data_IF_455743344936
#
_entry.id   IF_455743344936
#
_cell.length_a   1.000
_cell.length_b   1.000
_cell.length_c   1.000
_cell.angle_alpha   90.00
_cell.angle_beta   90.00
_cell.angle_gamma   90.00
#
_symmetry.space_group_name_H-M   'P 1'
#
loop_
_entity.id
_entity.type
_entity.pdbx_description
1 polymer ?
#
# COMPACT_ATOMS: atom_id res chain seq x y z
N UNK A 1 -37.66 31.01 -34.26
CA UNK A 1 -38.29 32.44 -34.12
C UNK A 1 -37.41 32.95 -33.58
N UNK A 2 -37.60 34.08 -33.92
CA UNK A 2 -37.01 35.12 -33.26
C UNK A 2 -36.17 35.55 -32.20
N UNK A 3 -34.77 35.38 -32.24
CA UNK A 3 -34.01 37.09 -32.13
C UNK A 3 -34.01 37.91 -30.45
N UNK A 4 -33.32 38.18 -29.56
CA UNK A 4 -32.26 39.26 -30.53
C UNK A 4 -31.27 39.37 -29.08
N UNK A 5 -29.78 39.58 -29.63
CA UNK A 5 -28.85 40.75 -29.86
C UNK A 5 -29.27 41.95 -28.63
N UNK A 6 -27.86 42.25 -27.75
CA UNK A 6 -27.71 43.74 -27.80
C UNK A 6 -26.00 44.10 -27.11
N UNK A 7 -25.92 45.31 -26.62
CA UNK A 7 -23.85 45.56 -27.16
C UNK A 7 -24.18 46.76 -26.54
N UNK A 8 -22.02 46.58 -25.86
CA UNK A 8 -21.48 47.73 -25.55
C UNK A 8 -22.05 48.05 -24.42
N UNK A 9 -21.17 48.88 -23.83
CA UNK A 9 -20.16 50.02 -23.82
C UNK A 9 -18.54 50.15 -23.54
N UNK A 10 -18.28 51.34 -23.92
CA UNK A 10 -16.56 51.82 -23.80
C UNK A 10 -16.54 53.10 -22.76
N UNK A 11 -15.62 53.14 -21.58
CA UNK A 11 -14.73 54.64 -21.58
C UNK A 11 -13.10 53.82 -20.97
N UNK A 12 -12.09 54.52 -21.12
CA UNK A 12 -11.89 55.87 -21.96
C UNK A 12 -11.34 57.29 -21.29
N UNK A 13 -9.92 57.73 -20.75
CA UNK A 13 -9.44 58.86 -20.27
C UNK A 13 -9.17 58.67 -18.30
N UNK A 14 -8.38 59.81 -17.91
CA UNK A 14 -7.61 60.56 -18.87
C UNK A 14 -6.34 60.66 -17.81
N UNK A 15 -5.06 61.26 -18.82
CA UNK A 15 -3.61 61.86 -18.06
C UNK A 15 -4.11 62.65 -17.15
N UNK A 16 -2.67 62.80 -15.80
CA UNK A 16 -1.76 64.15 -16.30
C UNK A 16 -0.32 63.16 -15.12
N UNK A 17 0.71 63.82 -15.52
CA UNK A 17 1.73 64.45 -15.70
C UNK A 17 2.41 64.54 -13.94
N UNK A 18 3.63 64.43 -14.00
CA UNK A 18 5.28 64.62 -14.62
C UNK A 18 5.77 65.69 -12.89
N UNK A 19 7.25 65.11 -12.88
CA UNK A 19 8.18 66.19 -12.36
C UNK A 19 9.40 65.48 -12.12
N UNK A 20 10.45 65.98 -11.82
CA UNK A 20 12.00 65.17 -12.32
C UNK A 20 12.46 66.11 -11.30
N UNK A 21 13.61 65.08 -10.73
CA UNK A 21 14.14 65.93 -9.95
C UNK A 21 15.29 64.40 -9.89
N UNK A 22 16.89 64.31 -10.08
CA UNK A 22 18.56 64.90 -10.01
C UNK A 22 18.09 65.14 -8.08
N UNK A 23 19.44 64.86 -7.80
CA UNK A 23 20.39 64.35 -7.55
C UNK A 23 21.36 64.21 -6.38
N UNK A 24 22.29 62.97 -6.23
CA UNK A 24 23.25 63.03 -5.49
C UNK A 24 24.27 62.26 -5.57
N UNK A 25 25.71 62.11 -5.55
CA UNK A 25 26.55 61.25 -5.56
C UNK A 25 26.74 61.30 -3.78
N UNK A 26 27.29 59.82 -3.03
CA UNK A 26 28.38 60.21 -1.86
C UNK A 26 29.05 58.63 -2.11
N UNK A 27 30.00 58.13 -1.76
CA UNK A 27 30.55 56.98 -1.78
C UNK A 27 30.99 56.62 -0.28
N UNK A 28 31.13 54.89 0.00
CA UNK A 28 32.09 54.13 0.87
C UNK A 28 31.05 54.11 2.14
N UNK A 29 31.32 53.24 2.82
CA UNK A 29 32.75 52.32 2.95
C UNK A 29 32.29 51.19 4.22
N UNK A 30 32.60 50.08 4.09
CA UNK A 30 32.41 49.46 4.97
C UNK A 30 31.44 48.69 5.65
N UNK A 31 31.01 47.42 6.19
CA UNK A 31 31.44 46.16 5.91
C UNK A 31 30.78 45.04 6.52
N UNK A 32 31.09 43.86 6.83
CA UNK A 32 30.19 42.54 7.83
C UNK A 32 29.06 41.69 7.52
N UNK A 33 28.81 41.03 7.67
CA UNK A 33 27.72 40.47 7.90
C UNK A 33 26.61 39.90 6.90
N UNK A 34 26.95 39.74 5.85
CA UNK A 34 26.39 38.55 4.64
C UNK A 34 26.37 37.29 6.32
N UNK A 35 25.75 36.77 7.18
CA UNK A 35 25.17 35.97 7.49
C UNK A 35 25.11 35.01 6.96
N UNK A 36 26.11 34.21 6.55
CA UNK A 36 25.22 32.69 5.63
C UNK A 36 24.64 32.36 6.40
N UNK A 37 23.47 32.13 6.08
CA UNK A 37 22.14 31.09 7.15
C UNK A 37 22.71 30.09 5.96
N UNK A 38 23.37 29.04 6.89
CA UNK A 38 23.29 27.93 6.32
C UNK A 38 22.15 27.47 6.97
N UNK A 39 20.85 27.39 6.31
CA UNK A 39 19.84 26.72 6.54
C UNK A 39 20.63 25.55 6.85
N UNK A 40 20.77 24.97 7.60
CA UNK A 40 21.31 23.18 8.29
C UNK A 40 19.54 22.77 7.46
N UNK A 41 19.48 22.31 6.33
CA UNK A 41 18.22 21.61 6.46
C UNK A 41 18.23 20.53 7.44
N UNK A 42 17.59 20.80 8.27
CA UNK A 42 17.28 19.16 9.16
C UNK A 42 16.75 18.24 7.86
N UNK A 43 17.64 17.57 8.14
CA UNK A 43 17.29 16.01 7.32
C UNK A 43 16.30 15.65 7.75
N UNK A 44 15.29 16.27 8.11
CA UNK A 44 13.99 14.52 8.31
C UNK A 44 14.35 13.50 7.58
N UNK A 45 14.46 12.86 8.35
CA UNK A 45 14.59 11.25 8.05
C UNK A 45 13.25 10.75 7.84
N UNK A 46 13.04 10.36 7.03
CA UNK A 46 11.58 9.58 6.77
C UNK A 46 12.09 8.49 7.37
N UNK A 47 11.53 7.35 8.03
CA UNK A 47 11.26 6.28 8.12
C UNK A 47 11.00 4.96 6.85
N UNK A 48 10.27 5.20 6.34
CA UNK A 48 9.94 5.00 5.34
C UNK A 48 10.84 3.89 4.55
N UNK A 49 10.72 3.07 3.74
CA UNK A 49 10.89 1.93 3.30
C UNK A 49 10.76 1.53 1.72
N UNK A 50 11.64 0.66 1.06
CA UNK A 50 11.65 0.05 -0.39
C UNK A 50 12.19 -1.49 -1.04
N UNK A 51 11.28 -1.81 -1.70
CA UNK A 51 12.56 -3.42 -2.26
C UNK A 51 13.39 -2.81 -3.13
N UNK A 52 14.93 -3.11 -3.16
CA UNK A 52 15.41 -2.88 -4.02
C UNK A 52 15.24 -4.02 -5.31
N UNK A 53 16.03 -3.75 -6.03
CA UNK A 53 16.73 -4.98 -7.81
C UNK A 53 16.66 -6.37 -6.89
N UNK A 54 17.30 -6.35 -6.35
CA UNK A 54 18.05 -7.90 -5.32
C UNK A 54 16.03 -8.10 -4.55
N UNK A 55 15.49 -7.16 -4.12
CA UNK A 55 14.52 -7.46 -2.80
C UNK A 55 14.92 -7.35 -1.68
N UNK A 56 16.20 -6.61 -1.55
CA UNK A 56 16.48 -6.15 -0.01
C UNK A 56 15.59 -4.64 0.20
N UNK A 57 15.43 -4.89 1.78
CA UNK A 57 14.62 -3.88 2.43
C UNK A 57 15.79 -2.53 2.60
N UNK A 58 15.38 -1.38 1.82
CA UNK A 58 16.14 -0.30 1.92
C UNK A 58 15.18 1.17 1.99
N UNK A 59 15.84 1.86 3.01
CA UNK A 59 15.52 3.26 2.85
C UNK A 59 14.79 4.28 1.98
N UNK A 60 14.20 5.07 1.75
CA UNK A 60 13.68 6.15 1.29
C UNK A 60 13.65 7.19 1.41
N UNK A 61 14.34 7.83 0.82
CA UNK A 61 14.01 9.47 1.40
C UNK A 61 13.14 10.38 0.64
N UNK A 62 11.79 10.02 0.99
CA UNK A 62 11.18 10.84 0.00
C UNK A 62 10.02 11.39 1.52
N UNK A 63 9.44 12.81 1.29
CA UNK A 63 8.38 13.37 1.98
C UNK A 63 7.33 13.22 0.94
N UNK A 64 5.82 12.30 1.01
CA UNK A 64 5.05 11.99 -0.02
C UNK A 64 3.59 12.65 0.70
N UNK A 65 3.80 11.84 2.09
CA UNK A 65 2.74 11.42 3.02
C UNK A 65 2.88 12.00 4.20
N UNK A 66 1.95 12.11 4.99
CA UNK A 66 1.82 12.27 6.72
C UNK A 66 2.44 11.68 7.54
N UNK A 67 2.80 10.28 6.95
CA UNK A 67 3.63 9.08 7.51
C UNK A 67 4.09 8.39 6.91
N UNK A 68 5.06 7.82 7.77
CA UNK A 68 6.23 6.83 6.72
C UNK A 68 5.35 5.78 6.06
N UNK A 69 6.22 5.01 5.26
CA UNK A 69 5.23 4.51 3.95
C UNK A 69 6.39 3.23 3.89
N UNK A 70 5.82 1.85 2.97
CA UNK A 70 6.23 1.31 2.10
C UNK A 70 5.89 1.47 0.73
N UNK A 71 7.09 1.57 -0.32
CA UNK A 71 6.89 1.23 -1.43
C UNK A 71 7.22 -0.33 -2.26
N UNK A 72 6.21 -0.72 -2.88
CA UNK A 72 6.46 -1.79 -3.55
C UNK A 72 6.69 -1.75 -4.75
N UNK A 73 7.24 -2.24 -5.52
CA UNK A 73 6.94 -2.59 -6.65
C UNK A 73 6.67 -3.59 -7.64
N UNK A 74 5.79 -3.95 -8.40
CA UNK A 74 5.19 -4.76 -8.39
C UNK A 74 5.29 -5.12 -9.77
N UNK A 75 5.64 -6.26 -10.97
CA UNK A 75 4.93 -6.71 -12.39
C UNK A 75 3.54 -7.26 -12.55
N UNK A 76 2.66 -7.71 -11.09
CA UNK A 76 1.61 -8.77 -10.76
C UNK A 76 0.41 -7.26 -11.38
N UNK A 77 0.07 -7.32 -12.61
CA UNK A 77 -1.42 -6.44 -12.65
C UNK A 77 -2.32 -6.79 -11.89
N UNK A 78 -2.68 -7.89 -10.85
CA UNK A 78 -3.68 -8.59 -10.39
C UNK A 78 -3.97 -7.67 -9.03
N UNK A 79 -2.48 -7.69 -8.30
CA UNK A 79 -1.41 -7.26 -7.33
C UNK A 79 -2.22 -5.60 -7.29
N UNK A 80 -1.88 -5.03 -8.49
CA UNK A 80 -2.19 -3.59 -8.78
C UNK A 80 -4.16 -3.50 -8.69
N UNK A 81 -4.59 -4.01 -9.15
CA UNK A 81 -6.26 -3.87 -9.21
C UNK A 81 -6.43 -4.27 -7.85
N UNK A 82 -6.29 -5.55 -6.77
CA UNK A 82 -6.24 -6.15 -5.30
C UNK A 82 -5.88 -4.91 -4.70
N UNK A 83 -4.69 -3.91 -5.18
CA UNK A 83 -4.60 -2.50 -4.16
C UNK A 83 -5.28 -1.75 -4.30
N UNK A 84 -5.68 -1.30 -5.60
CA UNK A 84 -6.85 -0.32 -6.11
C UNK A 84 -8.28 -0.55 -5.32
N UNK A 85 -8.39 -1.60 -5.45
CA UNK A 85 -9.84 -2.65 -4.43
C UNK A 85 -9.71 -2.00 -2.76
N UNK A 86 -8.67 -2.58 -2.36
CA UNK A 86 -8.39 -2.11 -0.96
C UNK A 86 -8.50 0.03 -0.66
N UNK A 87 -7.64 0.42 -1.73
CA UNK A 87 -7.32 1.29 -1.29
C UNK A 87 -8.90 2.40 -1.73
N UNK A 88 -9.84 2.21 -1.94
CA UNK A 88 -11.43 2.42 -2.44
C UNK A 88 -11.80 2.04 -1.76
N UNK A 89 -11.66 0.67 -0.58
CA UNK A 89 -12.31 0.62 0.82
C UNK A 89 -11.46 -0.33 1.98
N UNK A 90 -11.13 0.90 2.51
CA UNK A 90 -10.41 0.54 3.50
C UNK A 90 -11.01 0.34 4.64
N UNK A 91 -9.89 -1.16 5.26
CA UNK A 91 -10.45 -2.13 6.82
C UNK A 91 -9.41 -2.13 7.81
N UNK A 92 -9.40 -1.37 8.12
CA UNK A 92 -8.31 -1.62 9.45
C UNK A 92 -7.95 -2.87 10.17
N UNK A 93 -7.87 -3.85 9.56
CA UNK A 93 -6.90 -5.36 9.82
C UNK A 93 -6.41 -5.30 8.15
N UNK A 94 -6.45 -4.46 7.32
CA UNK A 94 -5.52 -4.62 6.28
C UNK A 94 -4.78 -3.43 5.66
N UNK A 95 -3.74 -3.39 5.30
CA UNK A 95 -2.85 -2.56 5.33
C UNK A 95 -3.19 -1.40 4.39
N UNK A 96 -3.14 -0.22 4.91
CA UNK A 96 -3.62 1.14 4.17
C UNK A 96 -2.87 1.25 2.85
N UNK A 97 -3.47 1.43 2.00
CA UNK A 97 -2.89 1.64 0.61
C UNK A 97 -3.04 3.26 0.15
N UNK A 98 -1.87 3.95 0.09
CA UNK A 98 -2.01 6.10 0.21
C UNK A 98 -1.85 6.03 -1.77
N UNK A 99 -0.98 4.93 -2.69
CA UNK A 99 -1.25 5.10 -3.96
C UNK A 99 -1.00 4.07 -4.56
N UNK A 100 -1.63 3.86 -5.68
CA UNK A 100 -1.32 2.83 -7.03
C UNK A 100 -1.06 3.53 -8.67
N UNK A 101 -0.06 3.44 -8.88
CA UNK A 101 0.51 3.94 -9.90
C UNK A 101 1.17 2.95 -10.73
N UNK A 102 0.02 2.45 -11.47
CA UNK A 102 0.15 1.40 -13.06
C UNK A 102 1.08 1.73 -14.07
N UNK A 103 1.14 2.98 -14.29
CA UNK A 103 2.69 3.57 -14.92
C UNK A 103 3.91 2.80 -14.87
N UNK A 104 4.65 3.17 -13.26
CA UNK A 104 5.75 2.47 -13.24
C UNK A 104 5.82 1.35 -12.20
N UNK A 105 4.17 0.86 -11.93
CA UNK A 105 4.00 -0.34 -11.24
C UNK A 105 4.08 -0.56 -9.70
N UNK A 106 3.88 0.78 -9.56
CA UNK A 106 4.17 1.20 -7.52
C UNK A 106 2.61 1.23 -7.11
N UNK A 107 3.20 0.66 -5.80
CA UNK A 107 2.24 0.56 -4.73
C UNK A 107 2.85 1.48 -3.66
N UNK A 108 2.28 2.49 -2.98
CA UNK A 108 2.86 3.05 -1.63
C UNK A 108 2.08 2.90 -0.51
N UNK A 109 2.04 2.27 0.31
CA UNK A 109 1.20 1.85 1.61
C UNK A 109 1.79 2.17 2.79
N UNK A 110 0.81 1.84 3.95
CA UNK A 110 1.50 2.14 5.38
C UNK A 110 2.56 1.05 5.42
N UNK A 111 3.28 1.68 5.99
CA UNK A 111 4.78 1.16 6.77
C UNK A 111 4.55 0.47 7.92
N UNK A 112 4.64 -0.72 8.01
CA UNK A 112 4.21 -1.79 9.30
C UNK A 112 5.10 -2.46 10.09
N UNK A 113 5.33 -2.34 11.26
CA UNK A 113 6.29 -3.13 11.93
C UNK A 113 5.96 -4.95 11.69
N UNK A 114 7.00 -5.72 11.37
CA UNK A 114 7.04 -7.21 11.21
C UNK A 114 7.88 -7.73 11.53
N UNK A 115 8.59 -7.32 13.03
CA UNK A 115 9.20 -7.49 14.38
C UNK A 115 8.37 -8.06 15.01
N UNK A 116 7.63 -8.61 15.55
CA UNK A 116 6.96 -9.23 16.49
C UNK A 116 6.83 -10.49 17.24
N UNK A 117 6.49 -10.85 18.70
CA UNK A 117 6.93 -11.93 18.96
C UNK A 117 5.62 -12.76 18.82
N UNK A 118 5.73 -13.99 18.07
CA UNK A 118 4.70 -14.65 18.15
C UNK A 118 3.97 -15.49 19.05
N UNK A 119 3.57 -14.82 20.47
CA UNK A 119 3.34 -15.43 21.72
C UNK A 119 1.95 -15.76 22.01
N UNK A 120 1.12 -16.70 22.52
CA UNK A 120 -0.40 -16.71 22.69
C UNK A 120 -1.11 -15.64 22.74
N UNK A 121 -1.32 -14.31 23.23
CA UNK A 121 -1.06 -12.70 23.19
C UNK A 121 -1.93 -12.49 21.72
N UNK A 122 -0.46 -12.72 21.20
CA UNK A 122 -0.75 -12.54 19.73
C UNK A 122 -1.24 -13.21 18.80
N UNK A 123 -0.81 -14.30 18.69
CA UNK A 123 -1.80 -15.80 18.08
C UNK A 123 -3.24 -15.14 18.10
N UNK A 124 -3.98 -14.98 19.83
CA UNK A 124 -5.32 -14.73 19.59
C UNK A 124 -5.70 -13.45 19.22
N UNK A 125 -5.21 -12.11 19.17
CA UNK A 125 -5.25 -10.99 18.61
C UNK A 125 -5.61 -11.33 16.85
N UNK A 126 -4.50 -12.17 16.28
CA UNK A 126 -4.31 -12.27 15.25
C UNK A 126 -5.29 -13.32 14.67
N UNK A 127 -6.03 -14.27 15.63
CA UNK A 127 -7.00 -15.18 15.02
C UNK A 127 -8.11 -14.37 14.93
N UNK A 128 -8.59 -13.25 15.75
CA UNK A 128 -9.36 -12.16 15.49
C UNK A 128 -8.99 -11.20 14.67
N UNK A 129 -8.47 -10.93 14.28
CA UNK A 129 -7.93 -10.00 12.87
C UNK A 129 -8.33 -11.04 11.53
N UNK A 130 -8.16 -12.04 11.57
CA UNK A 130 -8.53 -12.90 10.18
C UNK A 130 -9.78 -13.16 9.73
N UNK A 131 -10.41 -13.75 11.01
CA UNK A 131 -11.54 -13.78 11.12
C UNK A 131 -12.67 -12.37 10.88
N UNK A 132 -12.39 -11.41 10.56
CA UNK A 132 -12.64 -10.30 9.92
C UNK A 132 -11.95 -10.04 8.89
N UNK A 133 -10.63 -9.93 8.73
CA UNK A 133 -10.04 -9.95 7.41
C UNK A 133 -10.40 -10.54 5.93
N UNK A 134 -10.86 -12.29 6.35
CA UNK A 134 -11.50 -13.01 5.20
C UNK A 134 -12.88 -12.73 4.88
N UNK A 135 -13.62 -12.36 5.60
CA UNK A 135 -15.44 -12.22 5.48
C UNK A 135 -14.81 -10.74 4.58
N UNK A 136 -13.93 -9.72 5.01
CA UNK A 136 -13.79 -8.20 3.50
C UNK A 136 -13.30 -8.66 2.95
N UNK A 137 -12.07 -9.56 2.81
CA UNK A 137 -11.55 -9.63 1.43
C UNK A 137 -12.63 -10.07 0.53
N UNK A 138 -13.56 -11.56 0.61
CA UNK A 138 -14.46 -12.29 0.50
C UNK A 138 -15.75 -11.65 -0.17
N UNK A 139 -15.79 -10.15 0.52
CA UNK A 139 -17.35 -9.46 -0.05
C UNK A 139 -16.39 -8.31 -1.21
N UNK A 140 -14.75 -8.20 -1.06
CA UNK A 140 -14.72 -7.29 -2.53
C UNK A 140 -14.03 -8.34 -3.72
N UNK A 141 -14.58 -9.97 -3.38
CA UNK A 141 -14.55 -10.77 -4.65
C UNK A 141 -12.62 -11.03 -4.94
N UNK A 142 -11.89 -10.90 -3.44
CA UNK A 142 -10.36 -11.20 -3.40
C UNK A 142 -10.74 -12.50 -2.44
N UNK A 143 -9.53 -13.48 -3.05
CA UNK A 143 -9.09 -14.93 -2.10
C UNK A 143 -7.36 -14.17 -1.71
N UNK A 144 -7.26 -14.78 -0.83
CA UNK A 144 -5.80 -14.12 -0.55
C UNK A 144 -4.88 -15.34 -0.78
N UNK A 145 -5.31 -16.65 -0.63
CA UNK A 145 -4.27 -17.41 -0.91
C UNK A 145 -3.16 -17.91 -0.20
N UNK A 146 -2.23 -17.00 0.32
CA UNK A 146 -0.83 -16.84 0.66
C UNK A 146 -0.84 -16.91 2.23
N UNK A 147 -1.69 -17.37 3.04
CA UNK A 147 -1.93 -17.32 4.34
C UNK A 147 -0.96 -17.76 5.38
N UNK A 148 -0.12 -16.31 5.99
CA UNK A 148 1.30 -17.01 6.89
C UNK A 148 1.36 -15.53 7.45
N UNK A 149 2.41 -16.13 8.47
CA UNK A 149 2.75 -14.96 9.50
C UNK A 149 3.20 -13.96 8.83
N UNK A 150 4.44 -13.88 7.92
CA UNK A 150 5.37 -13.10 7.77
C UNK A 150 4.66 -11.96 6.64
N UNK A 151 3.22 -12.45 6.08
CA UNK A 151 2.17 -11.20 5.64
C UNK A 151 1.26 -10.82 6.44
N UNK A 152 1.38 -10.50 8.02
CA UNK A 152 0.90 -9.74 8.88
C UNK A 152 2.03 -9.10 9.42
N UNK A 153 1.44 -7.84 9.44
CA UNK A 153 2.24 -6.49 10.29
C UNK A 153 1.31 -5.74 11.61
N UNK A 154 2.33 -4.72 12.11
CA UNK A 154 1.35 -4.19 13.12
C UNK A 154 1.99 -2.84 12.83
N UNK A 155 0.75 -2.22 12.91
CA UNK A 155 0.42 -0.26 13.08
C UNK A 155 1.59 -0.12 14.03
N UNK A 156 1.71 1.48 13.75
CA UNK A 156 1.82 2.27 15.01
C UNK A 156 0.77 2.18 16.17
N UNK A 157 -0.14 2.07 16.37
CA UNK A 157 -0.96 1.68 17.44
C UNK A 157 -1.58 0.42 17.79
N UNK A 158 -0.46 -0.45 17.17
CA UNK A 158 -0.61 -1.70 18.06
C UNK A 158 -1.82 -2.78 17.46
N UNK A 159 -2.15 -2.69 16.23
CA UNK A 159 -3.40 -3.05 15.31
C UNK A 159 -2.43 -4.20 14.52
N UNK A 160 -2.74 -5.17 14.69
CA UNK A 160 -2.58 -6.36 13.21
C UNK A 160 -3.13 -5.99 12.26
N UNK A 161 -2.65 -6.22 11.54
CA UNK A 161 -2.98 -5.87 9.34
C UNK A 161 -2.18 -6.53 8.53
N UNK A 162 -2.97 -7.59 7.81
CA UNK A 162 -2.79 -8.28 6.56
C UNK A 162 -1.92 -7.66 5.19
N UNK A 163 -0.59 -7.56 4.85
CA UNK A 163 -0.48 -7.25 3.88
C UNK A 163 0.10 -7.98 2.96
N UNK A 164 0.80 -7.87 1.69
CA UNK A 164 1.08 -8.22 0.54
C UNK A 164 0.20 -9.25 -0.16
N UNK A 165 -0.11 -8.97 -1.83
CA UNK A 165 -1.42 -9.22 -2.36
C UNK A 165 -0.31 -10.17 -3.46
N UNK A 166 0.23 -10.39 -3.73
CA UNK A 166 1.24 -10.61 -4.60
C UNK A 166 0.41 -12.19 -5.72
N UNK A 167 0.43 -12.78 -4.64
CA UNK A 167 -0.13 -14.48 -4.77
C UNK A 167 -1.57 -14.36 -4.76
N UNK A 168 -2.34 -13.21 -4.36
CA UNK A 168 -3.74 -13.07 -4.12
C UNK A 168 -4.73 -12.80 -5.72
N UNK A 169 -5.76 -13.56 -5.46
CA UNK A 169 -6.78 -14.01 -6.90
C UNK A 169 -7.88 -12.58 -6.48
N UNK A 170 -8.63 -12.87 -7.99
CA UNK A 170 -10.09 -12.03 -8.26
C UNK A 170 -11.00 -12.78 -8.47
N UNK A 171 -12.01 -13.54 -7.78
CA UNK A 171 -13.14 -13.64 -7.93
C UNK A 171 -14.42 -13.27 -8.90
N UNK A 172 -14.81 -13.59 -9.66
CA UNK A 172 -16.34 -13.26 -9.82
C UNK A 172 -17.26 -13.26 -8.89
N UNK A 173 -18.47 -12.21 -8.88
CA UNK A 173 -19.61 -11.83 -8.28
C UNK A 173 -19.90 -12.88 -7.48
N UNK A 174 -20.33 -13.78 -7.38
CA UNK A 174 -20.52 -15.07 -6.92
C UNK A 174 -19.30 -15.61 -6.27
N UNK A 175 -18.11 -15.37 -6.12
CA UNK A 175 -16.93 -15.84 -5.49
C UNK A 175 -16.49 -17.57 -6.16
N UNK A 176 -17.60 -17.62 -7.35
CA UNK A 176 -17.28 -19.18 -7.85
C UNK A 176 -16.45 -19.65 -8.66
N UNK A 177 -15.58 -19.04 -9.64
CA UNK A 177 -14.66 -18.76 -10.65
C UNK A 177 -13.67 -17.98 -10.48
N UNK A 178 -12.78 -17.94 -10.87
CA UNK A 178 -11.12 -16.68 -10.99
C UNK A 178 -11.97 -15.82 -12.47
N UNK A 179 -12.08 -14.65 -12.06
CA UNK A 179 -11.42 -13.72 -13.50
C UNK A 179 -10.57 -13.46 -13.66
N UNK A 180 -9.11 -13.29 -12.65
CA UNK A 180 -7.67 -13.46 -12.67
C UNK A 180 -7.49 -14.09 -11.40
N UNK A 181 -6.68 -15.56 -11.78
CA UNK A 181 -5.87 -16.32 -10.95
C UNK A 181 -4.92 -15.81 -9.74
N UNK A 182 -4.66 -16.64 -9.36
CA UNK A 182 -3.53 -16.33 -8.28
C UNK A 182 -2.45 -16.64 -8.47
N UNK A 183 -1.22 -16.22 -8.61
CA UNK A 183 0.06 -17.00 -8.30
C UNK A 183 0.62 -18.35 -9.01
N UNK A 184 1.47 -19.13 -9.43
CA UNK A 184 1.63 -20.24 -8.80
C UNK A 184 2.43 -20.27 -7.62
N UNK A 185 1.82 -20.98 -6.69
CA UNK A 185 2.48 -21.33 -5.53
C UNK A 185 2.51 -22.25 -4.78
N UNK A 186 2.98 -22.69 -3.43
CA UNK A 186 2.87 -23.95 -2.85
C UNK A 186 1.12 -23.88 -2.57
N UNK A 187 0.65 -23.03 -2.10
CA UNK A 187 -0.81 -23.67 -1.63
C UNK A 187 -1.76 -23.40 -2.80
N UNK A 188 -1.83 -23.26 -4.16
CA UNK A 188 -1.99 -24.01 -5.59
C UNK A 188 -2.07 -25.44 -5.81
N UNK A 189 -0.82 -25.83 -5.43
CA UNK A 189 -0.49 -27.27 -5.31
C UNK A 189 -1.12 -27.81 -4.21
N UNK A 190 -1.18 -27.50 -3.49
CA UNK A 190 -2.11 -28.35 -2.24
C UNK A 190 -3.16 -28.01 -2.10
N UNK A 191 -4.22 -27.68 -2.94
CA UNK A 191 -5.64 -26.88 -3.46
C UNK A 191 -5.74 -28.17 -4.51
N UNK A 192 -4.84 -28.13 -5.74
CA UNK A 192 -5.22 -29.23 -6.51
C UNK A 192 -4.69 -30.68 -6.20
N UNK A 193 -3.93 -30.51 -5.13
CA UNK A 193 -4.21 -32.19 -4.65
C UNK A 193 -5.59 -32.36 -4.06
N UNK A 194 -6.04 -31.42 -2.95
CA UNK A 194 -7.12 -32.21 -2.39
C UNK A 194 -8.35 -31.67 -3.67
N UNK A 195 -8.53 -31.68 -4.46
CA UNK A 195 -9.36 -31.09 -6.13
C UNK A 195 -10.15 -29.60 -5.56
N UNK A 196 -10.04 -29.28 -4.49
CA UNK A 196 -10.38 -27.51 -4.42
C UNK A 196 -10.22 -26.55 -5.57
N UNK A 197 -10.68 -26.20 -6.35
CA UNK A 197 -10.89 -25.27 -7.63
C UNK A 197 -11.93 -23.96 -7.40
N UNK A 198 -12.75 -24.35 -6.32
CA UNK A 198 -13.53 -23.08 -6.62
C UNK A 198 -12.73 -21.52 -5.33
N UNK A 199 -12.54 -20.89 -6.13
CA UNK A 199 -12.12 -19.39 -5.51
C UNK A 199 -12.56 -19.46 -3.59
N UNK A 200 -13.74 -19.51 -3.67
CA UNK A 200 -14.14 -19.37 -1.94
C UNK A 200 -13.59 -20.40 -1.10
N UNK A 201 -14.15 -21.69 -1.75
CA UNK A 201 -13.62 -23.13 -1.04
C UNK A 201 -11.88 -22.98 -1.08
N UNK A 202 -11.26 -22.55 -1.81
CA UNK A 202 -10.04 -22.59 -1.78
C UNK A 202 -9.23 -21.52 -0.91
N UNK A 203 -9.92 -20.05 -0.47
CA UNK A 203 -9.01 -19.31 0.57
C UNK A 203 -9.64 -20.06 1.65
N UNK A 204 -10.94 -20.33 1.74
CA UNK A 204 -11.74 -20.83 3.36
C UNK A 204 -10.56 -22.09 3.66
N UNK A 205 -10.32 -22.87 3.15
CA UNK A 205 -9.42 -24.24 2.94
C UNK A 205 -7.70 -23.25 3.81
N UNK A 206 -7.69 -22.81 2.68
CA UNK A 206 -6.41 -22.38 3.46
C UNK A 206 -6.42 -21.48 4.60
N UNK A 207 -7.17 -20.67 4.67
CA UNK A 207 -7.43 -20.00 6.37
C UNK A 207 -7.90 -20.86 7.27
N UNK A 208 -8.23 -21.84 6.48
CA UNK A 208 -8.80 -23.21 8.07
C UNK A 208 -7.70 -23.71 8.76
N UNK A 209 -6.59 -24.22 7.36
CA UNK A 209 -5.37 -24.53 7.76
C UNK A 209 -4.80 -24.12 8.65
N UNK A 210 -4.00 -22.42 8.18
CA UNK A 210 -3.58 -21.49 8.82
C UNK A 210 -4.09 -21.23 10.26
N UNK A 211 -5.48 -21.23 10.83
CA UNK A 211 -5.82 -20.90 12.16
C UNK A 211 -5.89 -22.12 13.23
N UNK A 212 -5.56 -23.26 12.52
CA UNK A 212 -5.55 -24.62 13.53
C UNK A 212 -3.94 -24.69 13.63
N UNK A 213 -2.90 -23.83 12.53
CA UNK A 213 -1.52 -24.38 12.83
C UNK A 213 -0.74 -25.52 11.62
N UNK A 214 -1.74 -25.65 10.59
CA UNK A 214 -1.52 -26.80 9.97
C UNK A 214 -1.24 -26.33 8.18
N UNK A 215 -0.85 -24.86 8.62
CA UNK A 215 -0.11 -24.16 7.69
C UNK A 215 1.10 -23.25 8.47
N UNK A 216 2.16 -23.66 9.35
CA UNK A 216 3.16 -22.94 9.38
C UNK A 216 4.10 -22.72 8.32
N UNK A 217 4.44 -21.08 8.48
CA UNK A 217 4.76 -20.39 7.20
C UNK A 217 6.54 -20.71 7.17
N UNK A 218 6.93 -21.44 7.95
CA UNK A 218 8.34 -21.97 7.97
C UNK A 218 8.71 -23.78 7.55
N UNK A 219 7.90 -24.06 7.62
CA UNK A 219 8.15 -25.81 7.47
C UNK A 219 7.61 -25.98 5.46
N UNK A 220 8.24 -25.32 5.24
CA UNK A 220 9.07 -25.92 3.65
C UNK A 220 9.24 -27.45 3.55
N UNK A 221 9.41 -28.38 4.22
CA UNK A 221 10.35 -29.47 4.06
C UNK A 221 9.58 -30.79 4.78
N UNK A 222 8.62 -30.72 6.48
CA UNK A 222 8.78 -31.80 6.95
C UNK A 222 6.69 -32.13 6.56
N UNK A 223 6.19 -31.66 6.10
CA UNK A 223 4.36 -31.93 6.18
C UNK A 223 4.10 -33.20 5.72
N UNK A 224 5.31 -33.97 4.68
CA UNK A 224 5.09 -35.29 4.61
C UNK A 224 5.40 -36.67 5.48
N UNK A 225 5.85 -36.43 6.39
CA UNK A 225 6.60 -37.40 7.26
C UNK A 225 5.94 -38.02 8.23
N UNK A 226 5.13 -36.95 8.96
CA UNK A 226 4.18 -37.50 10.53
C UNK A 226 2.41 -37.94 10.26
N UNK A 227 2.27 -37.57 8.93
CA UNK A 227 0.46 -37.89 9.15
C UNK A 227 0.01 -38.92 7.98
N UNK A 228 -0.16 -40.29 8.08
CA UNK A 228 -0.59 -40.89 6.98
C UNK A 228 -2.65 -40.61 6.96
N UNK A 229 -3.45 -39.69 7.07
CA UNK A 229 -5.27 -39.40 7.22
C UNK A 229 -5.13 -38.93 6.28
N UNK A 230 -4.56 -38.71 5.49
CA UNK A 230 -4.79 -37.75 4.08
C UNK A 230 -4.10 -37.95 2.41
N UNK A 231 -4.71 -39.63 2.39
CA UNK A 231 -4.40 -40.65 1.35
C UNK A 231 -6.13 -40.68 0.93
#
# INVERSE_FOLDING_TARGET
SKSSRSKSSRSKSSRSKSSRSKSSRSKSSNSKNRSKSQSKSKKYLTNSKYYDENGDIVQLYEFKYDNDFFRKFTRRKVELDISEKIMNNPNPNVVTIYNVNRNDSIIDMELLDTEYELNNENKEKIDKMIKNVIVYLHSLHIMYIDWKYDNIGMDKDGNFKLFDFDSSGIANDSNTKWIKSPASSYALALLSLNHITEPLCSDNFLCFLFINGMLDGNDHENIYENDPVLL
#
